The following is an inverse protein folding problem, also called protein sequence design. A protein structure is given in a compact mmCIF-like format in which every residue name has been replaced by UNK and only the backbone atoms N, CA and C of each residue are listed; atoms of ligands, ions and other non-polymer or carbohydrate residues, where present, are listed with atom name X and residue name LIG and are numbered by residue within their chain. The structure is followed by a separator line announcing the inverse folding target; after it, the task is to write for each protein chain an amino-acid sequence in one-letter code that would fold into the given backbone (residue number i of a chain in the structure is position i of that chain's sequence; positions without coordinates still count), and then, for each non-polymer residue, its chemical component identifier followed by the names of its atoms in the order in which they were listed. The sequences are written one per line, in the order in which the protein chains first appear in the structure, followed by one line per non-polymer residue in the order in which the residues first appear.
data_IF_140923819168
#
_entry.id   IF_140923819168
#
_cell.length_a   1.000
_cell.length_b   1.000
_cell.length_c   1.000
_cell.angle_alpha   90.00
_cell.angle_beta   90.00
_cell.angle_gamma   90.00
#
_symmetry.space_group_name_H-M   'P 1'
#
loop_
_entity.id
_entity.type
_entity.pdbx_description
1 polymer ?
#
# COMPACT_ATOMS: atom_id res chain seq x y z
N UNK A 1 1.72 8.18 -3.37
CA UNK A 1 0.58 8.87 -2.61
C UNK A 1 0.68 8.88 -1.63
N UNK A 2 0.58 10.86 -1.39
CA UNK A 2 0.92 10.95 -0.16
C UNK A 2 -1.13 11.47 0.73
N UNK A 3 -0.74 10.19 1.55
CA UNK A 3 -2.03 10.25 2.34
C UNK A 3 -2.13 11.31 3.51
N UNK A 4 -1.43 11.73 4.29
CA UNK A 4 -1.52 12.81 5.49
C UNK A 4 -2.61 13.86 5.46
N UNK A 5 -3.15 14.34 4.49
CA UNK A 5 -4.21 15.37 4.43
C UNK A 5 -5.63 14.31 4.30
N UNK A 6 -6.78 15.78 4.10
CA UNK A 6 -8.15 15.13 3.88
C UNK A 6 -8.22 14.54 2.14
N UNK A 7 -7.27 14.03 2.04
CA UNK A 7 -7.59 14.05 0.36
C UNK A 7 -6.07 13.79 -0.48
N UNK A 8 -6.34 12.67 -0.53
CA UNK A 8 -4.93 12.02 -1.19
C UNK A 8 -4.26 12.79 -2.71
N UNK A 9 -3.14 12.64 -3.07
CA UNK A 9 -2.76 13.37 -3.58
C UNK A 9 -1.32 12.57 -4.67
N UNK A 10 -1.76 12.34 -5.44
CA UNK A 10 -1.15 11.53 -6.56
C UNK A 10 0.65 12.11 -7.09
N UNK A 11 1.85 11.90 -6.76
CA UNK A 11 2.70 12.26 -8.07
C UNK A 11 3.48 11.75 -8.36
N UNK A 12 4.57 11.99 -9.36
CA UNK A 12 5.16 11.14 -10.03
C UNK A 12 6.38 11.77 -9.26
N UNK A 13 7.28 12.42 -8.48
CA UNK A 13 8.46 12.96 -7.92
C UNK A 13 9.03 12.02 -7.10
N UNK A 14 9.84 11.67 -7.32
CA UNK A 14 11.02 10.84 -6.58
C UNK A 14 11.59 11.34 -5.65
N UNK A 15 10.58 11.40 -4.29
CA UNK A 15 10.85 11.79 -3.12
C UNK A 15 11.05 10.80 -1.60
N UNK A 16 11.98 11.12 -0.17
CA UNK A 16 11.99 10.40 0.34
C UNK A 16 9.95 10.05 0.32
N UNK A 17 9.82 8.74 1.05
CA UNK A 17 8.46 8.35 1.37
C UNK A 17 8.30 7.75 2.81
N UNK A 18 7.33 8.37 4.12
CA UNK A 18 7.37 7.55 5.62
C UNK A 18 7.20 6.10 5.23
N UNK A 19 6.46 5.63 4.06
CA UNK A 19 6.32 4.50 4.04
C UNK A 19 6.28 3.99 2.42
N UNK A 20 7.07 2.80 2.25
CA UNK A 20 7.09 2.38 0.42
C UNK A 20 6.49 0.92 0.69
N UNK A 21 5.30 0.68 -0.16
CA UNK A 21 4.52 -0.44 -0.50
C UNK A 21 4.90 -0.98 -1.31
N UNK A 22 5.62 -2.43 -1.79
CA UNK A 22 5.87 -3.22 -3.02
C UNK A 22 5.07 -4.37 -3.24
N UNK A 23 4.57 -4.58 -4.27
CA UNK A 23 3.79 -5.92 -4.75
C UNK A 23 3.87 -5.88 -6.49
N UNK A 24 3.89 -6.91 -6.61
CA UNK A 24 3.18 -7.80 -8.07
C UNK A 24 1.93 -7.08 -8.08
N UNK A 25 1.62 -6.82 -9.77
CA UNK A 25 0.56 -5.95 -9.88
C UNK A 25 -0.63 -7.40 -10.16
N UNK A 26 -0.19 -8.15 -10.45
CA UNK A 26 -0.98 -9.48 -10.04
C UNK A 26 -2.17 -9.27 -8.11
N UNK A 27 -1.40 -9.60 -7.55
CA UNK A 27 -1.71 -9.59 -5.80
C UNK A 27 -2.30 -7.98 -5.96
N UNK A 28 -2.07 -7.25 -5.96
CA UNK A 28 -2.23 -5.66 -6.14
C UNK A 28 -4.15 -5.69 -6.85
N UNK A 29 -3.91 -6.57 -7.61
CA UNK A 29 -5.31 -6.70 -9.04
C UNK A 29 -6.13 -7.49 -7.75
N UNK A 30 -5.97 -8.81 -7.11
CA UNK A 30 -6.58 -9.51 -6.36
C UNK A 30 -6.74 -9.12 -4.78
N UNK A 31 -6.05 -8.04 -4.38
CA UNK A 31 -6.29 -7.16 -3.13
C UNK A 31 -7.45 -6.10 -3.51
N UNK A 32 -7.54 -5.73 -4.75
CA UNK A 32 -8.89 -4.30 -5.13
C UNK A 32 -9.84 -5.44 -5.12
N UNK A 33 -9.77 -6.44 -6.14
CA UNK A 33 -10.70 -7.53 -6.19
C UNK A 33 -11.83 -8.25 -5.10
N UNK A 34 -10.94 -8.29 -4.00
CA UNK A 34 -11.09 -9.30 -2.63
C UNK A 34 -11.07 -10.42 -2.49
N UNK A 35 -9.89 -10.80 -3.65
CA UNK A 35 -9.54 -12.21 -3.86
C UNK A 35 -8.34 -12.62 -2.70
N UNK A 36 -7.89 -11.35 -2.56
CA UNK A 36 -6.43 -11.75 -1.78
C UNK A 36 -6.74 -10.78 -0.56
N UNK A 37 -6.72 -11.59 0.64
CA UNK A 37 -6.39 -10.41 2.24
C UNK A 37 -5.42 -9.73 1.57
N UNK A 38 -5.29 -8.43 2.26
CA UNK A 38 -4.17 -8.15 2.30
C UNK A 38 -3.03 -8.08 3.88
N UNK A 39 -3.65 -8.40 4.37
CA UNK A 39 -2.99 -8.78 5.70
C UNK A 39 -2.63 -10.35 5.56
N UNK A 40 -3.05 -11.30 5.24
CA UNK A 40 -2.47 -12.71 4.08
C UNK A 40 -1.33 -12.17 3.38
N UNK A 41 -1.59 -11.67 2.62
CA UNK A 41 -0.50 -11.00 1.74
C UNK A 41 0.81 -10.24 1.91
N UNK A 42 0.90 -9.77 3.04
CA UNK A 42 1.46 -8.69 3.60
C UNK A 42 2.49 -10.15 4.72
N UNK A 43 1.85 -11.16 5.49
CA UNK A 43 2.29 -12.21 6.05
C UNK A 43 3.07 -13.05 5.02
N UNK A 44 2.16 -13.43 3.72
CA UNK A 44 3.23 -14.55 2.87
C UNK A 44 3.98 -13.77 2.06
N UNK A 45 4.44 -12.76 2.44
CA UNK A 45 5.53 -11.80 1.92
C UNK A 45 5.26 -11.40 -0.16
N UNK A 46 3.78 -11.49 -0.49
CA UNK A 46 3.55 -10.93 -1.39
C UNK A 46 2.95 -9.35 -1.77
N UNK A 47 3.47 -8.59 -0.56
CA UNK A 47 3.17 -7.63 -0.06
C UNK A 47 4.13 -7.17 0.79
N UNK A 48 5.21 -6.06 0.21
CA UNK A 48 6.29 -5.71 1.13
C UNK A 48 6.22 -4.38 1.67
N UNK A 49 6.11 -4.52 2.94
CA UNK A 49 5.82 -2.59 3.42
C UNK A 49 7.21 -2.71 3.97
N UNK A 50 7.83 -1.40 3.73
CA UNK A 50 9.16 -0.51 4.36
C UNK A 50 8.45 0.82 5.03
N UNK A 51 9.29 1.14 6.20
CA UNK A 51 8.86 2.80 6.92
C UNK A 51 7.59 2.52 7.48
N UNK A 52 6.60 3.21 8.22
CA UNK A 52 5.34 3.42 8.79
C UNK A 52 4.52 2.49 8.67
N UNK A 53 4.63 1.36 9.41
CA UNK A 53 3.04 0.57 9.05
C UNK A 53 1.90 0.87 9.75
N UNK A 54 1.89 2.17 10.49
CA UNK A 54 0.81 2.47 10.78
C UNK A 54 0.07 3.62 9.39
N UNK A 55 0.87 4.08 8.50
CA UNK A 55 0.62 4.68 7.42
C UNK A 55 -0.08 3.65 6.05
N UNK A 56 0.98 2.25 6.82
CA UNK A 56 0.82 1.59 5.14
C UNK A 56 -0.39 1.04 5.63
N UNK A 57 -1.02 0.36 6.78
CA UNK A 57 -2.60 0.53 7.03
C UNK A 57 -3.47 1.48 6.40
N UNK A 58 -3.67 2.27 6.73
CA UNK A 58 -3.91 3.15 6.00
C UNK A 58 -4.39 3.18 4.38
N UNK A 59 -3.43 2.83 4.04
CA UNK A 59 -3.36 2.47 2.15
C UNK A 59 -4.94 1.35 1.90
N UNK A 60 -4.42 0.25 3.28
CA UNK A 60 -5.41 -0.29 2.80
C UNK A 60 -6.62 0.07 2.95
N UNK A 61 -7.09 0.60 3.15
CA UNK A 61 -8.92 1.59 3.43
C UNK A 61 -8.84 2.63 2.24
N UNK A 62 -7.96 1.96 1.11
CA UNK A 62 -8.06 2.80 -0.22
C UNK A 62 -8.25 2.00 -1.14
N UNK A 63 -7.92 1.17 -1.10
CA UNK A 63 -8.24 -0.73 -1.57
C UNK A 63 -9.74 -1.12 -1.80
#
# INVERSE_FOLDING_TARGET
IDGSGDKNIVSFDDKEADTVISTSQEALADMISGKLNPMMATMTGKVKIKGDMGLAMKIQSLL
#
